data_IF_188922345116
#
_entry.id   IF_188922345116
#
_cell.length_a   1.000
_cell.length_b   1.000
_cell.length_c   1.000
_cell.angle_alpha   90.00
_cell.angle_beta   90.00
_cell.angle_gamma   90.00
#
_symmetry.space_group_name_H-M   'P 1'
#
loop_
_entity.id
_entity.type
_entity.pdbx_description
1 polymer ?
#
# COMPACT_ATOMS: atom_id res chain seq x y z
N UNK A 1 -17.51 -4.77 18.45
CA UNK A 1 -17.06 -4.90 16.83
C UNK A 1 -17.89 -4.48 15.76
N UNK A 2 -17.87 -3.77 14.87
CA UNK A 2 -18.40 -2.23 14.38
C UNK A 2 -19.38 -3.40 12.77
N UNK A 3 -20.63 -3.05 12.94
CA UNK A 3 -21.23 -4.24 12.19
C UNK A 3 -20.70 -4.50 10.65
N UNK A 4 -21.15 -5.53 10.22
CA UNK A 4 -20.40 -6.33 8.56
C UNK A 4 -20.67 -4.57 7.56
N UNK A 5 -22.47 -4.49 7.66
CA UNK A 5 -22.61 -3.42 7.31
C UNK A 5 -22.37 -1.90 6.69
N UNK A 6 -21.45 -1.38 8.40
CA UNK A 6 -20.48 -0.32 8.62
C UNK A 6 -18.92 -0.67 7.68
N UNK A 7 -18.72 -2.02 7.79
CA UNK A 7 -17.37 -2.10 7.42
C UNK A 7 -17.62 -1.93 5.91
N UNK A 8 -18.67 -2.30 4.86
CA UNK A 8 -19.05 -2.12 3.65
C UNK A 8 -19.31 -0.93 3.12
N UNK A 9 -19.96 0.05 4.04
CA UNK A 9 -19.86 1.33 3.91
C UNK A 9 -18.53 2.24 3.85
N UNK A 10 -17.22 1.83 4.53
CA UNK A 10 -16.15 1.95 4.64
C UNK A 10 -15.25 1.72 3.63
N UNK A 11 -15.92 1.05 2.39
CA UNK A 11 -15.14 0.26 1.71
C UNK A 11 -14.71 1.27 0.82
N UNK A 12 -13.60 2.23 0.80
CA UNK A 12 -12.72 3.08 -0.32
C UNK A 12 -12.99 2.40 -1.96
N UNK A 13 -13.77 2.09 -2.41
CA UNK A 13 -13.72 1.58 -3.65
C UNK A 13 -12.71 1.97 -4.99
N UNK A 14 -12.94 3.25 -4.85
CA UNK A 14 -11.93 4.26 -5.51
C UNK A 14 -10.34 4.00 -5.40
N UNK A 15 -9.86 3.81 -4.16
CA UNK A 15 -8.55 3.67 -3.20
C UNK A 15 -8.18 2.17 -3.42
N UNK A 16 -9.29 1.15 -3.52
CA UNK A 16 -9.14 -0.03 -3.99
C UNK A 16 -8.32 -0.42 -5.62
N UNK A 17 -9.24 0.53 -6.41
CA UNK A 17 -8.78 0.28 -8.26
C UNK A 17 -7.69 0.96 -8.40
N UNK A 18 -7.52 2.24 -7.74
CA UNK A 18 -5.98 2.98 -7.53
C UNK A 18 -4.79 2.10 -7.06
N UNK A 19 -5.05 1.14 -6.29
CA UNK A 19 -3.70 0.25 -5.46
C UNK A 19 -3.73 -1.01 -6.40
N UNK A 20 -4.90 -1.75 -7.04
CA UNK A 20 -5.05 -2.57 -7.95
C UNK A 20 -3.85 -2.21 -9.13
N UNK A 21 -4.53 -1.27 -9.86
CA UNK A 21 -3.86 -0.22 -10.94
C UNK A 21 -2.34 -0.04 -11.03
N UNK A 22 -2.09 0.35 -9.77
CA UNK A 22 -0.63 1.03 -9.64
C UNK A 22 0.29 0.15 -9.03
N UNK A 23 -0.43 -0.98 -8.56
CA UNK A 23 0.08 -2.75 -8.08
C UNK A 23 0.49 -3.17 -9.09
N UNK A 24 -0.79 -3.40 -9.86
CA UNK A 24 -0.47 -4.79 -10.91
C UNK A 24 1.07 -3.75 -12.12
N UNK A 25 1.17 -2.60 -12.42
CA UNK A 25 2.08 -1.61 -12.93
C UNK A 25 3.20 -1.66 -12.63
N UNK A 26 3.22 -1.90 -10.64
CA UNK A 26 4.34 -1.93 -10.13
C UNK A 26 5.16 -2.98 -9.85
N UNK A 27 4.79 -4.60 -10.34
CA UNK A 27 4.87 -5.11 -9.32
C UNK A 27 5.71 -5.74 -10.49
N UNK A 28 6.21 -6.13 -11.10
CA UNK A 28 6.72 -6.26 -12.43
C UNK A 28 8.23 -5.72 -11.96
N UNK A 29 8.68 -4.77 -11.49
CA UNK A 29 9.19 -3.40 -11.45
C UNK A 29 10.05 -3.99 -9.72
N UNK A 30 8.87 -4.14 -9.19
CA UNK A 30 9.67 -4.38 -7.63
C UNK A 30 10.14 -5.88 -7.50
N UNK A 31 9.43 -6.87 -7.89
CA UNK A 31 9.82 -8.23 -7.68
C UNK A 31 10.19 -8.91 -8.88
N UNK A 32 10.07 -8.80 -9.77
CA UNK A 32 11.21 -9.50 -11.06
C UNK A 32 12.25 -8.51 -11.65
N UNK A 33 12.30 -8.02 -11.50
CA UNK A 33 13.91 -7.06 -12.54
C UNK A 33 14.39 -6.56 -11.14
N UNK A 34 13.52 -6.05 -10.16
CA UNK A 34 14.63 -5.62 -8.88
C UNK A 34 14.80 -6.51 -7.26
N UNK A 35 14.00 -7.88 -8.05
CA UNK A 35 14.06 -8.59 -7.02
C UNK A 35 13.54 -8.18 -5.70
N UNK A 36 12.63 -7.51 -4.90
CA UNK A 36 12.70 -7.11 -3.64
C UNK A 36 12.74 -8.04 -2.69
N UNK A 37 13.82 -7.46 -1.46
CA UNK A 37 13.90 -8.43 -0.40
C UNK A 37 13.03 -8.22 0.84
N UNK A 38 12.31 -8.87 1.43
CA UNK A 38 11.61 -8.57 2.20
C UNK A 38 12.05 -9.10 3.80
N UNK A 39 12.49 -9.02 4.82
CA UNK A 39 12.52 -9.21 6.32
C UNK A 39 11.88 -9.06 7.37
N UNK A 40 11.40 -9.22 8.60
CA UNK A 40 11.13 -9.00 9.55
C UNK A 40 9.41 -8.58 9.43
N UNK A 41 8.53 -9.39 8.36
CA UNK A 41 7.05 -9.49 8.34
C UNK A 41 6.54 -10.11 9.80
N UNK A 42 7.38 -10.84 10.66
CA UNK A 42 7.01 -10.96 12.10
C UNK A 42 6.62 -10.33 12.37
N UNK A 43 7.14 -9.04 12.65
CA UNK A 43 6.60 -7.71 13.57
C UNK A 43 5.10 -7.58 13.25
N UNK A 44 4.89 -7.60 12.47
CA UNK A 44 3.48 -7.44 11.65
C UNK A 44 1.83 -7.67 13.10
N UNK A 45 2.60 -9.02 13.27
CA UNK A 45 1.31 -9.64 14.18
C UNK A 45 1.21 -8.95 15.53
N UNK A 46 2.61 -8.13 16.36
CA UNK A 46 2.49 -7.60 17.08
C UNK A 46 2.09 -6.17 16.86
N UNK A 47 1.87 -5.43 16.00
CA UNK A 47 1.40 -4.24 16.03
C UNK A 47 0.11 -3.84 16.13
N UNK A 48 -0.55 -2.57 16.89
CA UNK A 48 -1.49 -2.16 16.89
C UNK A 48 -2.24 -1.93 15.99
N UNK A 49 -3.71 -2.24 16.33
CA UNK A 49 -4.57 -2.35 14.94
C UNK A 49 -4.85 -0.94 14.28
N UNK A 50 -4.21 0.64 14.83
CA UNK A 50 -4.49 1.30 14.51
C UNK A 50 -3.34 2.56 15.25
N UNK A 51 -2.94 3.66 14.62
CA UNK A 51 -1.78 4.63 15.20
C UNK A 51 -0.39 4.24 15.22
N UNK A 52 -0.44 3.19 13.82
CA UNK A 52 1.37 2.79 13.69
C UNK A 52 1.37 3.67 12.54
N UNK A 53 2.39 4.36 13.23
CA UNK A 53 3.61 5.27 11.88
C UNK A 53 4.61 4.44 11.15
N UNK A 54 4.86 4.03 10.17
CA UNK A 54 5.64 3.26 9.40
C UNK A 54 6.53 4.52 8.92
N UNK A 55 8.06 4.59 9.60
CA UNK A 55 9.20 5.37 9.32
C UNK A 55 10.06 4.44 7.94
N UNK A 56 10.17 5.36 6.82
CA UNK A 56 10.88 4.42 5.67
C UNK A 56 12.24 6.01 5.62
N UNK A 57 13.87 5.35 4.93
CA UNK A 57 14.32 5.94 4.22
C UNK A 57 13.80 6.59 3.29
N UNK A 58 14.16 7.98 2.64
CA UNK A 58 13.21 8.62 1.66
C UNK A 58 14.46 9.02 0.34
N UNK A 59 14.51 7.67 -0.19
CA UNK A 59 15.31 7.04 -1.37
C UNK A 59 14.88 7.80 -2.90
N UNK A 60 13.32 7.00 -2.84
CA UNK A 60 12.71 6.97 -4.02
C UNK A 60 10.90 7.54 -3.35
N UNK A 61 10.89 8.75 -2.93
CA UNK A 61 9.52 8.43 -2.61
C UNK A 61 8.28 8.11 -2.43
N UNK A 62 7.90 7.85 -4.32
CA UNK A 62 6.84 7.36 -4.62
C UNK A 62 6.83 5.45 -4.41
N UNK A 63 8.38 5.03 -5.19
CA UNK A 63 8.46 3.59 -5.21
C UNK A 63 8.57 3.36 -3.22
N UNK A 64 8.64 3.92 -2.43
CA UNK A 64 9.07 3.47 -1.04
C UNK A 64 7.44 3.35 -0.43
N UNK A 65 6.64 4.22 -1.17
CA UNK A 65 5.37 4.11 -0.45
C UNK A 65 4.75 2.94 -1.33
N UNK A 66 4.42 2.52 -2.96
CA UNK A 66 3.76 1.35 -3.62
C UNK A 66 4.53 0.16 -2.91
N UNK A 67 5.94 0.08 -2.48
CA UNK A 67 6.64 -0.90 -2.18
C UNK A 67 5.49 -1.31 -0.55
N UNK A 68 5.45 -0.04 -0.07
CA UNK A 68 4.81 -0.44 1.44
C UNK A 68 3.45 -1.01 0.91
N UNK A 69 2.75 -0.41 0.17
CA UNK A 69 1.39 -0.71 -0.41
C UNK A 69 1.54 -2.24 -0.57
N UNK A 70 2.46 -2.79 -1.42
CA UNK A 70 2.19 -4.39 -1.93
C UNK A 70 3.12 -5.23 -0.53
N UNK A 71 3.55 -4.59 0.40
CA UNK A 71 4.14 -5.75 1.35
C UNK A 71 2.84 -5.96 2.59
N UNK A 72 2.30 -4.54 2.60
CA UNK A 72 0.65 -4.33 3.26
C UNK A 72 -0.28 -5.32 2.87
N UNK A 73 -0.25 -5.10 1.57
CA UNK A 73 -1.21 -5.85 1.03
C UNK A 73 -0.51 -7.60 1.06
N UNK A 74 0.42 -8.08 0.93
CA UNK A 74 1.10 -9.19 1.20
C UNK A 74 0.60 -9.74 2.34
N UNK A 75 0.91 -9.26 3.35
CA UNK A 75 0.88 -9.68 4.95
C UNK A 75 -0.66 -9.69 5.37
N UNK A 76 -1.36 -8.53 4.89
CA UNK A 76 -3.00 -8.97 5.14
C UNK A 76 -3.30 -10.21 4.70
N UNK A 77 -2.57 -11.08 2.87
CA UNK A 77 -3.25 -12.32 2.44
C UNK A 77 -2.08 -13.37 3.40
N UNK A 78 -1.37 -13.22 4.00
CA UNK A 78 -0.53 -13.99 4.57
C UNK A 78 0.87 -14.55 4.42
N UNK A 79 1.28 -13.58 3.49
CA UNK A 79 2.47 -14.11 2.47
C UNK A 79 3.42 -13.37 3.73
N UNK A 80 4.66 -14.18 4.36
CA UNK A 80 5.67 -14.15 4.78
C UNK A 80 7.17 -13.54 4.37
N UNK A 81 7.67 -12.62 4.50
CA UNK A 81 8.85 -12.20 3.72
C UNK A 81 9.14 -12.62 2.29
N UNK A 82 7.90 -12.17 1.51
CA UNK A 82 7.78 -12.26 0.72
C UNK A 82 6.57 -11.82 -0.36
N UNK A 83 6.66 -11.09 -1.46
CA UNK A 83 5.47 -10.31 -2.03
C UNK A 83 4.69 -11.69 -2.80
N UNK A 84 5.39 -12.67 -3.38
CA UNK A 84 4.78 -14.28 -3.87
C UNK A 84 4.40 -13.40 -5.31
N UNK A 85 3.38 -14.80 -5.22
CA UNK A 85 2.36 -13.95 -6.78
C UNK A 85 0.97 -12.93 -6.41
N UNK A 86 0.84 -11.93 -7.20
CA UNK A 86 0.13 -10.75 -6.26
C UNK A 86 -0.70 -11.02 -6.76
N UNK A 87 -1.51 -12.00 -6.24
CA UNK A 87 -3.19 -12.11 -5.82
C UNK A 87 -3.92 -10.79 -5.00
N UNK A 88 -2.80 -10.47 -3.93
CA UNK A 88 -3.39 -9.47 -2.58
C UNK A 88 -3.80 -8.09 -3.53
N UNK A 89 -3.43 -7.98 -4.68
CA UNK A 89 -4.13 -6.64 -5.43
C UNK A 89 -5.35 -6.69 -5.77
N UNK A 90 -6.16 -8.12 -5.21
CA UNK A 90 -7.81 -7.90 -5.56
C UNK A 90 -8.67 -7.58 -4.35
N UNK A 91 -7.77 -7.68 -2.85
CA UNK A 91 -8.37 -7.01 -2.16
C UNK A 91 -6.97 -6.25 -1.24
N UNK A 92 -6.87 -5.08 -1.60
CA UNK A 92 -5.47 -4.61 -0.87
C UNK A 92 -5.66 -4.11 0.02
N UNK A 93 -4.92 -4.02 1.33
CA UNK A 93 -4.88 -3.12 2.57
C UNK A 93 -4.96 -1.66 2.49
N UNK A 94 -5.82 -1.20 2.61
CA UNK A 94 -6.58 0.44 2.09
C UNK A 94 -6.69 1.82 3.09
N UNK A 95 -6.10 1.45 4.18
CA UNK A 95 -6.12 1.60 5.28
C UNK A 95 -5.10 1.97 5.80
N UNK A 96 -4.01 2.69 4.46
CA UNK A 96 -3.00 3.22 4.65
C UNK A 96 -2.58 5.01 4.31
N UNK A 97 -1.97 5.55 5.09
CA UNK A 97 -1.63 6.88 4.70
C UNK A 97 -0.19 7.10 4.40
N UNK A 98 -0.01 8.32 3.44
CA UNK A 98 1.04 8.72 3.92
C UNK A 98 1.48 10.23 3.44
N UNK A 99 2.63 10.96 3.70
CA UNK A 99 2.67 12.65 4.40
C UNK A 99 3.25 12.82 2.54
N UNK A 100 2.65 13.93 2.22
CA UNK A 100 2.79 14.27 0.72
C UNK A 100 2.74 16.17 1.10
N UNK A 101 3.84 16.46 0.00
CA UNK A 101 3.57 17.77 0.05
C UNK A 101 2.47 18.18 -1.40
N UNK A 102 1.89 18.82 -0.84
CA UNK A 102 0.37 19.13 -1.64
C UNK A 102 0.58 20.43 -3.44
N UNK A 103 1.72 20.81 -3.45
CA UNK A 103 2.15 21.59 -4.88
C UNK A 103 2.99 19.99 -5.19
N UNK A 104 3.78 19.10 -4.99
CA UNK A 104 3.59 17.83 -5.40
C UNK A 104 2.92 17.18 -6.00
N UNK A 105 1.91 16.48 -5.02
CA UNK A 105 0.83 15.65 -5.66
C UNK A 105 -0.46 16.74 -6.20
N UNK A 106 -0.62 17.82 -6.65
CA UNK A 106 -0.85 18.62 -7.51
C UNK A 106 -0.64 18.60 -8.98
N UNK A 107 1.18 18.64 -8.65
CA UNK A 107 1.96 19.18 -10.24
C UNK A 107 1.56 17.94 -11.84
N UNK A 108 1.15 16.92 -11.75
CA UNK A 108 0.51 15.99 -12.88
C UNK A 108 -0.76 15.18 -12.49
N UNK A 109 -0.64 14.64 -13.60
CA UNK A 109 -1.69 13.80 -13.39
C UNK A 109 -1.74 12.28 -12.83
N UNK A 110 -1.02 12.05 -12.89
CA UNK A 110 -0.50 10.67 -11.70
C UNK A 110 0.04 10.97 -10.64
N UNK A 111 0.51 12.28 -10.07
CA UNK A 111 0.88 12.60 -8.75
C UNK A 111 -0.60 12.72 -8.07
N UNK A 112 -1.43 12.89 -8.86
CA UNK A 112 -3.21 13.17 -8.54
C UNK A 112 -3.75 11.69 -8.26
N UNK A 113 -3.24 10.71 -9.23
CA UNK A 113 -4.31 9.97 -8.58
C UNK A 113 -3.42 9.04 -7.69
N UNK A 114 -2.14 9.34 -7.48
CA UNK A 114 -1.39 8.89 -6.13
C UNK A 114 -1.81 9.96 -4.90
N UNK A 115 -2.28 11.06 -5.03
CA UNK A 115 -3.41 11.39 -3.65
C UNK A 115 -4.76 10.66 -3.65
N UNK A 116 -5.50 10.57 -4.47
CA UNK A 116 -6.48 9.46 -4.37
C UNK A 116 -5.78 8.25 -3.70
N UNK A 117 -4.83 7.56 -3.39
CA UNK A 117 -4.46 6.96 -2.66
C UNK A 117 -4.26 6.66 -1.42
N UNK A 118 -4.59 8.03 -0.79
CA UNK A 118 -4.55 8.41 0.51
C UNK A 118 -3.30 9.12 1.29
N UNK A 119 -2.91 10.41 0.15
CA UNK A 119 -2.24 11.26 0.62
C UNK A 119 -2.32 12.44 1.45
N UNK A 120 -1.51 12.28 2.60
CA UNK A 120 -2.35 13.17 4.44
C UNK A 120 -1.84 14.95 3.16
#
# INVERSE_FOLDING_TARGET
MSPLWERIKKVNLVKKLVYALVGSVSYPGLNIFNKLEITGTEHFSDLPRENVLFVSNHQTYFADVICFLHIFGAVKWGKKNKLGFPVYLFNPYTRVYFVAAEETMKANWMTRLFALAGAL
#
